data_IF_992280740962
#
_entry.id   IF_992280740962
#
_cell.length_a   1.000
_cell.length_b   1.000
_cell.length_c   1.000
_cell.angle_alpha   90.00
_cell.angle_beta   90.00
_cell.angle_gamma   90.00
#
_symmetry.space_group_name_H-M   'P 1'
#
loop_
_entity.id
_entity.type
_entity.pdbx_description
1 polymer ?
#
# COMPACT_ATOMS: atom_id res chain seq x y z
N UNK A 1 -2.62 3.35 -3.62
CA UNK A 1 -1.22 3.97 -3.37
C UNK A 1 -1.22 2.44 -5.25
N UNK A 2 -1.85 2.03 -5.43
CA UNK A 2 -1.78 1.17 -6.77
C UNK A 2 -2.70 1.97 -8.31
N UNK A 3 -3.38 2.67 -7.49
CA UNK A 3 -3.92 3.94 -8.69
C UNK A 3 -3.25 4.72 -8.67
N UNK A 4 -2.33 5.00 -7.79
CA UNK A 4 -1.18 6.16 -7.93
C UNK A 4 -0.05 5.74 -9.11
N UNK A 5 0.74 4.32 -9.51
CA UNK A 5 1.08 3.71 -10.06
C UNK A 5 0.48 3.54 -11.80
N UNK A 6 -0.88 3.34 -11.46
CA UNK A 6 -1.54 3.27 -12.95
C UNK A 6 -1.43 4.48 -13.28
N UNK A 7 -1.92 5.73 -12.60
CA UNK A 7 -1.92 6.78 -13.46
C UNK A 7 -1.18 7.06 -13.97
N UNK A 8 0.29 6.67 -13.10
CA UNK A 8 1.57 7.60 -13.63
C UNK A 8 2.03 6.27 -14.98
N UNK A 9 1.55 5.07 -15.19
CA UNK A 9 1.75 4.49 -16.18
C UNK A 9 0.83 5.11 -17.87
N UNK A 10 -0.84 5.49 -17.14
CA UNK A 10 -1.31 6.13 -17.94
C UNK A 10 -0.59 7.45 -18.84
N UNK A 11 -0.02 8.47 -18.07
CA UNK A 11 0.19 9.76 -18.38
C UNK A 11 1.63 9.28 -19.07
N UNK A 12 2.32 8.36 -18.92
CA UNK A 12 3.51 7.61 -19.88
C UNK A 12 2.85 7.42 -21.06
N UNK A 13 2.09 6.89 -21.66
CA UNK A 13 1.21 6.89 -22.78
C UNK A 13 1.09 5.15 -23.07
N UNK A 14 0.98 4.63 -21.86
CA UNK A 14 0.84 2.85 -21.53
C UNK A 14 -0.70 2.96 -21.67
N UNK A 15 -1.05 1.84 -22.33
CA UNK A 15 -2.27 1.08 -21.88
C UNK A 15 -2.22 -0.05 -20.64
N UNK A 16 -3.53 0.62 -19.93
CA UNK A 16 -3.48 0.11 -18.36
C UNK A 16 -4.52 -0.88 -18.23
N UNK A 17 -4.51 -1.75 -17.71
CA UNK A 17 -5.90 -2.40 -17.22
C UNK A 17 -5.71 -2.64 -15.73
N UNK A 18 -5.83 -2.32 -14.73
CA UNK A 18 -6.66 -2.70 -13.53
C UNK A 18 -7.48 -3.75 -13.11
N UNK A 19 -6.97 -4.66 -12.25
CA UNK A 19 -7.46 -5.74 -11.49
C UNK A 19 -7.58 -5.40 -9.90
N UNK A 20 -8.56 -5.07 -9.08
CA UNK A 20 -8.08 -5.63 -8.07
C UNK A 20 -8.71 -6.99 -7.56
N UNK A 21 -8.40 -7.64 -6.83
CA UNK A 21 -8.34 -9.22 -6.34
C UNK A 21 -9.52 -9.06 -5.44
N UNK A 22 -9.13 -7.98 -4.24
CA UNK A 22 -10.01 -7.97 -3.23
C UNK A 22 -11.35 -7.64 -3.80
N UNK A 23 -11.57 -7.08 -5.02
CA UNK A 23 -13.44 -6.36 -4.93
C UNK A 23 -13.76 -7.60 -6.03
N UNK A 24 -13.02 -8.50 -6.94
CA UNK A 24 -13.34 -9.30 -7.27
C UNK A 24 -13.78 -10.58 -6.68
N UNK A 25 -12.99 -11.24 -5.63
CA UNK A 25 -12.97 -11.87 -4.46
C UNK A 25 -13.89 -11.40 -3.89
N UNK A 26 -14.85 -10.31 -3.25
CA UNK A 26 -15.86 -10.35 -2.62
C UNK A 26 -17.03 -10.51 -3.69
N UNK A 27 -17.08 -9.46 -4.55
CA UNK A 27 -18.37 -9.85 -5.22
C UNK A 27 -18.67 -11.16 -5.91
N UNK A 28 -17.78 -12.19 -5.64
CA UNK A 28 -17.82 -12.84 -6.42
C UNK A 28 -17.72 -14.25 -6.08
N UNK A 29 -18.31 -13.90 -4.40
CA UNK A 29 -18.64 -15.75 -3.47
C UNK A 29 -19.68 -16.25 -3.78
N UNK A 30 -19.69 -17.65 -4.20
CA UNK A 30 -20.41 -18.27 -4.57
C UNK A 30 -20.76 -19.74 -3.45
N UNK A 31 -21.56 -20.35 -3.85
CA UNK A 31 -21.64 -21.82 -3.14
C UNK A 31 -20.50 -22.74 -3.37
N UNK A 32 -19.91 -22.80 -5.05
CA UNK A 32 -18.51 -23.34 -5.16
C UNK A 32 -17.80 -22.46 -5.06
N UNK A 33 -17.19 -21.12 -4.66
CA UNK A 33 -16.45 -20.43 -4.28
C UNK A 33 -16.49 -19.49 -3.50
N UNK A 34 -16.49 -20.14 -1.87
CA UNK A 34 -17.09 -19.34 -0.76
C UNK A 34 -15.94 -18.15 -0.45
N UNK A 35 -14.56 -17.81 -0.97
CA UNK A 35 -13.61 -16.74 -1.27
C UNK A 35 -13.89 -16.13 -2.20
N UNK A 36 -14.39 -16.58 -3.22
CA UNK A 36 -14.26 -15.85 -4.88
C UNK A 36 -12.74 -16.04 -5.47
N UNK A 37 -12.10 -17.28 -5.05
CA UNK A 37 -10.30 -17.09 -5.26
C UNK A 37 -10.55 -18.14 -6.57
N UNK A 38 -11.23 -18.89 -6.71
CA UNK A 38 -11.21 -19.20 -8.32
C UNK A 38 -11.79 -18.44 -9.35
N UNK A 39 -12.93 -17.60 -9.29
CA UNK A 39 -13.11 -16.46 -9.99
C UNK A 39 -12.12 -15.86 -9.99
N UNK A 40 -10.96 -15.14 -9.37
CA UNK A 40 -10.19 -14.34 -9.03
C UNK A 40 -9.37 -14.50 -10.12
N UNK A 41 -8.80 -16.04 -10.31
CA UNK A 41 -7.94 -16.79 -11.26
C UNK A 41 -8.39 -16.22 -12.45
N UNK A 42 -9.81 -17.14 -12.85
CA UNK A 42 -10.11 -17.49 -14.36
C UNK A 42 -10.15 -15.77 -14.35
N UNK A 43 -10.51 -14.89 -13.97
CA UNK A 43 -10.62 -13.44 -14.04
C UNK A 43 -9.55 -12.88 -14.51
N UNK A 44 -8.40 -13.54 -13.82
CA UNK A 44 -7.11 -12.54 -14.24
C UNK A 44 -6.05 -13.75 -15.51
N UNK A 45 -6.76 -14.74 -16.07
CA UNK A 45 -6.45 -15.23 -16.85
C UNK A 45 -6.75 -14.90 -18.37
N UNK A 46 -8.51 -14.95 -17.97
CA UNK A 46 -8.81 -14.06 -18.94
C UNK A 46 -8.69 -12.79 -19.71
N UNK A 47 -8.32 -12.04 -18.88
CA UNK A 47 -8.32 -10.49 -18.87
C UNK A 47 -6.81 -10.52 -19.20
N UNK A 48 -5.70 -11.88 -18.67
CA UNK A 48 -4.38 -11.66 -19.50
C UNK A 48 -4.58 -11.89 -20.94
N UNK A 49 -5.21 -12.76 -21.17
CA UNK A 49 -5.56 -13.39 -22.47
C UNK A 49 -6.05 -12.35 -23.62
N UNK A 50 -7.05 -11.71 -23.35
CA UNK A 50 -7.70 -10.69 -23.80
C UNK A 50 -6.57 -9.15 -24.62
N UNK A 51 -6.06 -8.60 -23.19
CA UNK A 51 -5.47 -7.97 -23.22
C UNK A 51 -3.41 -8.00 -23.64
N UNK A 52 -3.24 -8.95 -23.21
CA UNK A 52 -1.83 -9.57 -23.65
C UNK A 52 -0.65 -8.20 -23.39
N UNK A 53 -0.60 -7.70 -22.21
CA UNK A 53 0.10 -6.97 -21.10
C UNK A 53 1.94 -7.54 -21.71
N UNK A 54 2.57 -6.43 -22.09
CA UNK A 54 3.65 -6.32 -22.10
C UNK A 54 4.72 -6.75 -20.20
N UNK A 55 3.89 -6.23 -19.45
CA UNK A 55 4.03 -5.87 -17.71
C UNK A 55 2.80 -6.26 -17.07
N UNK A 56 3.35 -6.97 -15.99
CA UNK A 56 2.32 -7.29 -14.96
C UNK A 56 3.04 -6.85 -13.98
N UNK A 57 2.01 -6.01 -13.17
CA UNK A 57 2.99 -5.17 -11.72
C UNK A 57 1.64 -5.69 -10.49
N UNK A 58 2.29 -6.98 -10.16
CA UNK A 58 1.66 -7.45 -8.59
C UNK A 58 2.01 -5.95 -7.81
N UNK A 59 -0.07 -5.67 -6.84
CA UNK A 59 0.59 -5.34 -5.75
C UNK A 59 0.88 -6.12 -4.69
N UNK A 60 0.42 -6.20 -3.25
CA UNK A 60 0.17 -7.65 -2.63
C UNK A 60 0.13 -8.25 -3.39
N UNK A 61 -1.09 -8.63 -3.81
CA UNK A 61 -1.93 -9.92 -4.68
C UNK A 61 -1.54 -11.35 -3.78
N UNK A 62 -2.46 -10.91 -2.57
CA UNK A 62 -2.53 -12.10 -1.53
C UNK A 62 -3.53 -13.48 -1.82
N UNK A 63 -3.89 -13.64 -2.76
CA UNK A 63 -4.96 -14.13 -3.16
C UNK A 63 -4.96 -14.55 -4.56
N UNK A 64 -3.72 -14.48 -5.60
CA UNK A 64 -3.32 -14.88 -6.36
C UNK A 64 -2.68 -15.96 -5.99
N UNK A 65 -2.68 -17.11 -7.55
CA UNK A 65 -2.03 -18.14 -7.04
C UNK A 65 -0.42 -18.20 -8.07
N UNK A 66 0.52 -18.50 -7.67
CA UNK A 66 1.55 -19.15 -8.06
C UNK A 66 1.36 -19.44 -9.41
N UNK A 67 0.26 -21.00 -9.12
CA UNK A 67 -0.15 -21.29 -10.83
C UNK A 67 -0.46 -20.43 -11.74
N UNK A 68 -0.82 -19.44 -11.29
CA UNK A 68 -1.78 -18.33 -12.14
C UNK A 68 -0.24 -17.07 -12.35
N UNK A 69 0.86 -16.89 -11.73
CA UNK A 69 1.36 -15.93 -11.79
C UNK A 69 2.46 -16.97 -12.69
N UNK A 70 2.45 -18.07 -13.01
CA UNK A 70 3.63 -19.25 -13.47
C UNK A 70 3.36 -18.54 -14.56
N UNK A 71 1.24 -19.11 -15.13
CA UNK A 71 0.62 -19.27 -16.26
C UNK A 71 1.40 -17.88 -16.93
N UNK A 72 1.17 -16.46 -16.51
CA UNK A 72 1.64 -15.56 -16.85
C UNK A 72 3.04 -15.42 -17.68
N UNK A 73 4.21 -15.47 -16.78
CA UNK A 73 5.26 -15.47 -16.78
C UNK A 73 5.72 -16.68 -18.07
N UNK A 74 4.96 -17.89 -18.14
CA UNK A 74 5.09 -18.55 -19.33
C UNK A 74 4.40 -18.23 -20.62
N UNK A 75 3.48 -17.36 -20.34
CA UNK A 75 3.11 -16.80 -22.00
C UNK A 75 4.17 -15.37 -22.40
N UNK A 76 5.05 -15.25 -21.92
CA UNK A 76 6.44 -13.92 -22.35
C UNK A 76 5.90 -12.62 -21.70
N UNK A 77 5.34 -12.39 -20.52
CA UNK A 77 5.01 -10.80 -20.09
C UNK A 77 6.17 -10.98 -18.69
N UNK A 78 6.51 -9.67 -18.93
CA UNK A 78 7.48 -9.63 -17.41
C UNK A 78 6.40 -9.42 -16.38
N UNK A 79 7.12 -9.78 -15.22
CA UNK A 79 6.47 -9.58 -14.18
C UNK A 79 7.22 -9.06 -12.85
N UNK A 80 6.64 -7.68 -12.59
CA UNK A 80 6.87 -7.11 -11.04
C UNK A 80 6.26 -7.37 -9.74
N UNK A 81 6.69 -7.58 -9.02
CA UNK A 81 5.98 -6.74 -7.51
C UNK A 81 6.44 -5.48 -6.90
N UNK A 82 5.41 -5.00 -6.54
CA UNK A 82 5.73 -3.68 -5.94
C UNK A 82 5.14 -3.67 -4.49
N UNK A 83 6.11 -3.75 -3.59
CA UNK A 83 5.76 -4.08 -1.95
C UNK A 83 5.70 -2.77 -1.16
N UNK A 84 5.07 -2.42 -0.74
CA UNK A 84 4.46 -0.73 0.18
C UNK A 84 4.86 -1.24 1.36
N UNK A 85 4.58 -2.35 1.57
CA UNK A 85 4.79 -2.20 3.04
C UNK A 85 6.22 -2.45 3.79
N UNK A 86 6.74 -1.87 4.74
CA UNK A 86 8.16 -2.25 5.31
C UNK A 86 8.42 -3.29 5.95
N UNK A 87 9.42 -4.10 4.85
CA UNK A 87 10.20 -5.54 5.17
C UNK A 87 11.89 -5.48 5.83
N UNK A 88 11.59 -4.61 6.96
CA UNK A 88 13.18 -4.25 7.73
C UNK A 88 12.47 -5.00 9.04
N UNK A 89 13.34 -5.80 9.51
CA UNK A 89 13.50 -6.85 10.91
C UNK A 89 12.60 -6.54 11.84
N UNK A 90 13.19 -4.59 12.09
CA UNK A 90 12.35 -3.91 13.35
C UNK A 90 11.15 -3.47 13.23
N UNK A 91 10.42 -3.96 11.76
CA UNK A 91 9.23 -3.82 11.41
C UNK A 91 7.56 -4.70 12.22
N UNK A 92 6.52 -4.03 12.17
CA UNK A 92 5.55 -4.72 13.21
C UNK A 92 5.16 -6.04 12.48
N UNK A 93 5.01 -5.86 10.84
CA UNK A 93 4.70 -7.03 10.61
C UNK A 93 5.55 -7.81 9.71
N UNK A 94 6.66 -7.36 9.95
CA UNK A 94 8.25 -8.38 9.34
C UNK A 94 7.87 -9.77 9.22
N UNK A 95 7.85 -11.05 10.18
CA UNK A 95 7.42 -12.30 9.32
C UNK A 95 6.86 -12.37 8.78
N UNK A 96 5.39 -11.60 8.28
CA UNK A 96 4.02 -11.23 7.50
C UNK A 96 4.83 -11.16 5.73
N UNK A 97 5.17 -10.03 6.12
CA UNK A 97 5.65 -9.31 4.97
C UNK A 97 6.79 -9.98 4.20
N UNK A 98 7.63 -10.78 4.98
CA UNK A 98 8.85 -11.46 4.53
C UNK A 98 8.15 -12.33 3.49
N UNK A 99 7.55 -13.35 4.68
CA UNK A 99 6.66 -14.19 3.92
C UNK A 99 6.03 -13.83 2.57
N UNK A 100 4.95 -12.77 2.57
CA UNK A 100 4.42 -12.39 1.13
C UNK A 100 5.37 -12.20 0.11
N UNK A 101 6.37 -11.43 0.45
CA UNK A 101 7.70 -11.01 -1.05
C UNK A 101 7.92 -12.29 -1.15
N UNK A 102 8.69 -13.31 -0.54
CA UNK A 102 9.35 -14.50 -0.64
C UNK A 102 8.49 -15.32 -1.70
N UNK A 103 7.42 -15.42 -0.75
CA UNK A 103 6.31 -16.63 -1.84
C UNK A 103 6.68 -16.17 -3.07
N UNK A 104 6.60 -14.95 -3.83
CA UNK A 104 6.37 -14.79 -4.65
C UNK A 104 7.70 -14.89 -5.77
N UNK A 105 8.61 -14.63 -4.96
CA UNK A 105 10.12 -13.81 -5.81
C UNK A 105 10.71 -14.95 -6.44
N UNK A 106 10.47 -16.29 -6.61
CA UNK A 106 10.96 -17.13 -7.65
C UNK A 106 10.07 -17.23 -9.28
N UNK A 107 9.04 -16.64 -9.02
CA UNK A 107 7.82 -16.61 -9.68
C UNK A 107 7.47 -15.56 -10.81
N UNK A 108 8.59 -14.22 -10.46
CA UNK A 108 8.60 -12.98 -10.66
C UNK A 108 10.06 -12.75 -11.02
N UNK A 109 10.12 -11.45 -12.24
CA UNK A 109 10.98 -10.91 -12.58
C UNK A 109 11.59 -9.98 -11.99
N UNK A 110 11.06 -9.04 -11.22
CA UNK A 110 11.97 -8.18 -10.36
C UNK A 110 11.06 -7.74 -9.14
N UNK A 111 11.45 -7.08 -7.99
CA UNK A 111 10.75 -6.79 -6.97
C UNK A 111 11.03 -5.43 -6.48
N UNK A 112 10.01 -4.21 -6.29
CA UNK A 112 10.28 -2.76 -6.07
C UNK A 112 9.74 -3.02 -4.45
N UNK A 113 10.58 -2.64 -3.37
CA UNK A 113 10.17 -2.34 -2.32
C UNK A 113 10.70 -1.07 -1.63
N UNK A 114 10.01 -0.54 -0.58
CA UNK A 114 10.14 0.87 0.30
C UNK A 114 10.92 0.86 0.96
N UNK A 115 12.00 -0.86 1.38
CA UNK A 115 12.68 -0.67 1.82
C UNK A 115 14.30 -1.06 2.14
N UNK A 116 15.50 -0.41 1.43
CA UNK A 116 16.46 -0.62 1.11
C UNK A 116 16.92 -2.12 1.18
N UNK A 117 16.95 -2.76 -0.48
CA UNK A 117 17.55 -4.31 -0.38
C UNK A 117 18.78 -4.74 0.66
N UNK A 118 19.66 -3.50 0.41
CA UNK A 118 21.07 -3.88 1.37
C UNK A 118 21.21 -3.97 2.97
N UNK A 119 19.67 -3.68 3.61
CA UNK A 119 19.04 -3.45 4.83
C UNK A 119 19.09 -4.79 5.25
N UNK A 120 18.13 -5.60 4.56
CA UNK A 120 17.95 -6.38 5.02
C UNK A 120 17.95 -7.68 5.17
N UNK A 121 17.84 -8.35 6.22
CA UNK A 121 18.09 -10.00 7.04
C UNK A 121 18.20 -11.26 6.43
N UNK A 122 17.66 -10.96 4.68
CA UNK A 122 17.10 -11.64 3.63
C UNK A 122 17.48 -11.60 2.57
N UNK A 123 17.64 -12.11 1.49
CA UNK A 123 17.98 -11.68 0.12
C UNK A 123 16.41 -11.74 -0.49
N UNK A 124 15.90 -11.34 -1.61
CA UNK A 124 15.02 -11.02 -2.48
C UNK A 124 15.71 -10.66 -3.92
N UNK A 125 15.66 -11.95 -4.54
CA UNK A 125 15.84 -11.61 -6.32
C UNK A 125 15.65 -10.56 -6.86
N UNK A 126 16.45 -10.05 -7.68
CA UNK A 126 16.50 -8.60 -8.21
C UNK A 126 15.24 -7.83 -7.93
N UNK A 127 15.86 -7.43 -6.91
CA UNK A 127 15.00 -6.14 -5.90
C UNK A 127 15.38 -4.88 -6.01
N UNK A 128 15.08 -3.89 -6.18
CA UNK A 128 15.52 -2.51 -6.03
C UNK A 128 14.72 -1.86 -4.61
N UNK A 129 15.26 -0.73 -4.74
CA UNK A 129 14.56 0.40 -3.79
C UNK A 129 13.51 0.89 -4.62
N UNK A 130 12.35 1.22 -3.85
CA UNK A 130 11.57 2.44 -4.88
C UNK A 130 10.50 2.70 -3.63
N UNK A 131 10.26 4.26 -3.47
CA UNK A 131 9.10 4.99 -2.91
C UNK A 131 8.14 4.60 -3.10
N UNK A 132 7.59 5.07 -1.87
CA UNK A 132 5.71 5.54 -2.24
C UNK A 132 5.79 5.99 -3.19
N UNK A 133 4.95 6.21 -4.57
CA UNK A 133 4.87 7.43 -5.99
C UNK A 133 3.67 8.27 -5.02
N UNK A 134 4.00 9.68 -5.58
CA UNK A 134 2.88 10.79 -5.15
C UNK A 134 2.25 10.89 -6.26
N UNK A 135 1.14 11.47 -6.95
CA UNK A 135 -0.23 11.41 -7.55
C UNK A 135 -0.52 13.24 -7.66
N UNK A 136 -0.13 13.94 -8.86
CA UNK A 136 -0.44 14.98 -8.88
C UNK A 136 -2.30 15.38 -9.11
N UNK A 137 -2.83 14.20 -9.28
CA UNK A 137 -4.16 13.97 -9.07
C UNK A 137 -4.80 13.67 -8.19
N UNK A 138 -4.10 13.65 -6.81
CA UNK A 138 -4.59 13.32 -5.79
C UNK A 138 -4.04 14.25 -4.34
N UNK A 139 -2.25 14.68 -4.72
CA UNK A 139 -2.11 15.41 -3.94
C UNK A 139 -2.16 16.98 -4.74
N UNK A 140 -3.21 17.52 -4.88
CA UNK A 140 -3.30 18.80 -5.33
C UNK A 140 -3.46 19.89 -4.77
N UNK A 141 -3.78 19.88 -3.39
CA UNK A 141 -3.36 20.60 -2.16
C UNK A 141 -1.99 21.37 -2.10
N UNK A 142 -1.43 22.38 -2.13
CA UNK A 142 -0.03 22.74 -1.59
C UNK A 142 0.20 24.31 -1.02
N UNK A 143 0.57 23.65 0.49
CA UNK A 143 0.91 25.19 1.37
C UNK A 143 1.77 26.21 1.44
N UNK A 144 2.96 25.12 0.84
CA UNK A 144 4.32 25.87 1.25
C UNK A 144 4.35 26.90 0.54
N UNK A 145 3.76 27.94 0.28
CA UNK A 145 3.96 29.78 0.06
C UNK A 145 2.90 29.95 0.74
N UNK A 146 1.92 29.64 1.60
CA UNK A 146 0.54 30.25 2.77
C UNK A 146 1.23 29.95 4.20
N UNK A 147 0.86 30.53 4.55
CA UNK A 147 0.91 31.18 6.03
C UNK A 147 0.15 29.77 7.04
N UNK A 148 0.88 28.84 7.58
CA UNK A 148 0.34 27.60 8.12
C UNK A 148 -0.66 28.18 9.25
N UNK A 149 -1.80 27.45 9.46
CA UNK A 149 -2.51 27.72 10.63
C UNK A 149 -2.16 27.04 11.90
N UNK A 150 -1.68 25.79 11.83
CA UNK A 150 -1.05 24.76 12.28
C UNK A 150 0.62 24.22 12.10
N UNK A 151 1.40 24.39 12.94
CA UNK A 151 2.93 24.05 13.10
C UNK A 151 3.16 22.88 13.18
N UNK A 152 2.04 21.47 13.32
CA UNK A 152 2.54 20.10 13.23
C UNK A 152 1.11 19.14 12.76
N UNK A 153 1.19 18.77 11.58
CA UNK A 153 -0.04 17.61 11.48
C UNK A 153 0.44 16.09 12.24
N UNK A 154 -0.44 15.66 12.56
CA UNK A 154 -0.47 14.22 12.89
C UNK A 154 -1.90 13.56 12.89
N UNK A 155 -1.97 12.27 11.66
CA UNK A 155 -3.47 11.57 12.04
C UNK A 155 -2.58 10.11 12.32
N UNK A 156 -3.47 9.59 12.83
CA UNK A 156 -3.40 7.85 12.90
C UNK A 156 -4.71 7.46 12.92
N UNK A 157 -4.66 5.84 12.54
CA UNK A 157 -6.21 5.22 12.65
C UNK A 157 -5.97 4.34 13.87
N UNK A 158 -5.42 4.52 14.25
CA UNK A 158 -4.98 2.88 16.04
C UNK A 158 -5.66 1.60 15.03
N UNK A 159 -5.97 1.61 13.61
CA UNK A 159 -6.45 0.28 13.13
C UNK A 159 -7.94 0.19 13.21
N UNK A 160 -8.99 1.04 13.47
CA UNK A 160 -10.25 1.03 13.28
C UNK A 160 -10.86 0.72 12.02
N UNK A 161 -10.24 0.62 11.09
CA UNK A 161 -10.95 -0.07 9.59
C UNK A 161 -10.91 -1.59 10.18
N UNK A 162 -10.14 -2.40 10.95
CA UNK A 162 -9.64 -3.61 11.10
C UNK A 162 -10.93 -4.43 12.22
N UNK A 163 -11.96 -3.51 12.28
CA UNK A 163 -12.85 -3.52 13.72
C UNK A 163 -12.12 -4.18 15.11
N UNK A 164 -10.74 -3.76 15.47
CA UNK A 164 -10.14 -4.83 16.31
C UNK A 164 -9.21 -3.69 16.59
N UNK A 165 -9.76 -2.65 17.54
CA UNK A 165 -8.70 -1.96 18.56
C UNK A 165 -8.35 -2.76 19.59
N UNK A 166 -7.33 -4.01 19.63
CA UNK A 166 -7.39 -4.95 20.75
C UNK A 166 -7.02 -3.98 21.78
N UNK A 167 -7.61 -4.11 22.60
CA UNK A 167 -7.71 -3.45 24.01
C UNK A 167 -6.38 -3.81 24.41
N UNK A 168 -5.56 -2.26 25.13
CA UNK A 168 -4.35 -2.63 25.08
C UNK A 168 -3.24 -2.60 24.51
N UNK A 169 -3.10 -2.21 23.29
CA UNK A 169 -2.17 -2.22 22.24
C UNK A 169 -2.29 -0.84 22.55
N UNK A 170 -1.07 -0.35 23.04
CA UNK A 170 -0.16 1.00 22.41
C UNK A 170 0.61 1.04 21.00
N UNK A 171 0.14 2.59 20.79
CA UNK A 171 0.69 2.45 19.43
C UNK A 171 2.37 3.89 19.89
N UNK A 172 3.38 3.04 19.91
CA UNK A 172 4.68 3.95 19.82
C UNK A 172 4.82 5.34 19.68
N UNK A 173 3.78 5.53 18.27
CA UNK A 173 3.63 6.82 17.88
C UNK A 173 2.86 7.84 18.44
N UNK A 174 1.70 7.20 19.01
CA UNK A 174 0.98 7.58 20.30
C UNK A 174 1.74 8.27 21.18
N UNK A 175 2.52 7.75 21.82
CA UNK A 175 3.33 7.51 23.24
C UNK A 175 4.54 8.85 22.55
N UNK A 176 5.19 8.51 21.72
CA UNK A 176 6.07 9.60 21.07
C UNK A 176 5.76 11.46 21.01
N UNK A 177 4.08 11.24 20.30
CA UNK A 177 3.69 12.79 19.53
C UNK A 177 2.88 13.22 21.38
N UNK A 178 2.70 12.09 22.53
CA UNK A 178 1.85 12.60 23.78
C UNK A 178 3.20 13.52 24.32
N UNK A 179 4.36 12.68 24.32
CA UNK A 179 5.59 13.33 24.70
C UNK A 179 6.31 14.55 24.20
N UNK A 180 6.15 14.67 22.97
CA UNK A 180 6.35 16.00 22.00
C UNK A 180 5.68 17.21 22.45
N UNK A 181 4.38 17.30 22.41
CA UNK A 181 2.93 17.88 22.88
C UNK A 181 3.68 18.29 24.37
N UNK A 182 4.16 17.57 25.26
CA UNK A 182 4.45 17.53 26.78
C UNK A 182 5.51 18.64 26.67
N UNK A 183 6.29 18.64 25.76
CA UNK A 183 7.79 19.35 26.20
C UNK A 183 7.01 20.50 25.10
N UNK A 184 6.37 20.67 23.99
CA UNK A 184 6.57 21.60 23.63
C UNK A 184 5.40 22.59 23.44
N UNK A 185 5.30 23.08 24.20
CA UNK A 185 3.94 23.96 24.79
C UNK A 185 3.21 25.45 24.02
N UNK A 186 4.27 25.66 22.92
CA UNK A 186 4.59 26.99 22.11
C UNK A 186 3.93 26.34 20.91
N UNK A 187 4.29 24.94 20.51
CA UNK A 187 3.50 24.40 18.99
C UNK A 187 2.34 24.06 19.13
N UNK A 188 1.65 24.90 17.47
CA UNK A 188 0.15 24.67 17.53
C UNK A 188 -0.05 23.05 16.94
N UNK A 189 -0.39 22.07 17.26
CA UNK A 189 -0.86 20.46 16.81
C UNK A 189 -1.88 20.61 16.32
N UNK A 190 -2.12 20.04 15.45
CA UNK A 190 -3.31 19.37 14.73
C UNK A 190 -3.38 17.83 14.69
N UNK A 191 -4.35 17.21 15.64
CA UNK A 191 -4.24 15.83 16.30
C UNK A 191 -5.06 15.16 15.73
N UNK A 192 -5.23 13.84 14.99
CA UNK A 192 -6.55 12.90 14.42
C UNK A 192 -6.22 11.85 14.98
N UNK A 193 -7.17 11.13 15.25
CA UNK A 193 -7.14 9.54 15.76
C UNK A 193 -6.31 9.18 17.37
N UNK A 194 -6.02 10.19 18.06
CA UNK A 194 -5.80 10.16 19.24
C UNK A 194 -6.52 10.78 20.07
N UNK A 195 -6.55 10.50 21.66
CA UNK A 195 -6.76 11.49 22.73
C UNK A 195 -8.62 11.64 22.25
N UNK A 196 -8.86 10.55 22.36
CA UNK A 196 -10.52 10.83 21.90
C UNK A 196 -11.08 11.26 20.69
N UNK A 197 -10.10 12.22 19.95
CA UNK A 197 -10.31 12.99 18.42
C UNK A 197 -10.63 11.33 17.42
N UNK A 198 -11.82 11.89 16.29
CA UNK A 198 -11.77 10.50 15.77
C UNK A 198 -10.59 10.61 14.73
N UNK A 199 -10.14 9.85 13.68
CA UNK A 199 -9.40 9.74 12.52
C UNK A 199 -10.14 10.39 11.21
N UNK A 200 -9.34 10.75 10.65
CA UNK A 200 -9.65 11.52 9.24
C UNK A 200 -9.03 11.12 8.13
N UNK A 201 -10.24 11.23 6.87
CA UNK A 201 -9.84 10.50 5.73
C UNK A 201 -9.50 10.91 4.64
N UNK A 202 -9.60 10.33 3.16
CA UNK A 202 -9.36 11.30 2.39
C UNK A 202 -9.39 12.85 1.94
N UNK A 203 -10.77 13.64 1.71
CA UNK A 203 -10.53 15.41 1.71
C UNK A 203 -9.92 16.03 2.90
N UNK A 204 -10.98 15.11 3.99
CA UNK A 204 -10.47 15.88 5.19
C UNK A 204 -8.95 15.87 5.80
N UNK A 205 -8.49 14.48 5.36
CA UNK A 205 -6.53 14.49 5.66
C UNK A 205 -5.91 15.18 5.05
N UNK A 206 -6.16 15.57 3.43
CA UNK A 206 -5.31 16.52 2.84
C UNK A 206 -5.70 17.37 3.08
N UNK A 207 -7.18 18.18 3.40
CA UNK A 207 -7.56 19.62 3.96
C UNK A 207 -6.78 19.90 4.99
N UNK A 208 -6.58 18.98 5.75
CA UNK A 208 -5.84 19.50 7.36
C UNK A 208 -4.60 19.21 7.43
N UNK A 209 -3.62 18.48 6.62
CA UNK A 209 -2.48 18.38 6.04
C UNK A 209 -2.13 19.09 5.36
N UNK A 210 -2.61 20.25 4.66
CA UNK A 210 -2.77 21.02 3.81
C UNK A 210 -2.44 22.62 4.99
N UNK A 211 -3.13 22.53 6.03
CA UNK A 211 -3.59 23.50 6.41
C UNK A 211 -1.97 23.61 7.72
N UNK A 212 -1.38 22.94 7.55
CA UNK A 212 0.11 22.51 8.33
C UNK A 212 1.27 22.60 7.97
N UNK A 213 2.36 23.22 9.13
CA UNK A 213 3.39 23.30 7.85
C UNK A 213 4.44 21.98 8.04
#
# INVERSE_FOLDING_TARGET
>A
TSKRLNNGFIRLGHNVLSISDRDITNNNKSINDFKGIKSLQNTVINNFKNFKPDLVVLGHADTLSLDTIDYIKDNNSKITQWFLDPVGNKSPDYKKNKARILDKSEHIDTSFITSDPKSLDFKIKNSFFMPNPSDSSFETLSNYRNDSEKDLFFAMSHGVHRGSLKKGKFDNREIFIKRLIKKNNNINFDIYGMNNIEPIWANQFITSLAKSS
#
